data_IF_816978453839
#
_entry.id   IF_816978453839
#
_cell.length_a   1.000
_cell.length_b   1.000
_cell.length_c   1.000
_cell.angle_alpha   90.00
_cell.angle_beta   90.00
_cell.angle_gamma   90.00
#
_symmetry.space_group_name_H-M   'P 1'
#
loop_
_entity.id
_entity.type
_entity.pdbx_description
1 polymer ?
#
# COMPACT_ATOMS: atom_id res chain seq x y z
N UNK A 1 28.70 38.55 9.53
CA UNK A 1 28.13 37.32 10.11
C UNK A 1 27.09 36.42 10.28
N UNK A 2 27.51 35.25 9.72
CA UNK A 2 26.24 34.44 8.75
C UNK A 2 25.18 34.12 9.30
N UNK A 3 24.03 34.28 9.07
CA UNK A 3 22.68 34.09 9.58
C UNK A 3 22.08 32.70 9.39
N UNK A 4 22.42 32.15 9.87
CA UNK A 4 22.43 30.37 10.49
C UNK A 4 20.50 30.49 10.47
N UNK A 5 19.46 30.59 9.04
CA UNK A 5 18.36 30.23 8.42
C UNK A 5 18.44 28.35 9.48
N UNK A 6 18.16 28.20 10.45
CA UNK A 6 17.93 26.67 10.99
C UNK A 6 16.68 26.44 9.73
N UNK A 7 16.99 25.03 9.32
CA UNK A 7 15.90 24.55 8.39
C UNK A 7 14.62 24.36 9.29
N UNK A 8 13.81 24.46 9.26
CA UNK A 8 12.72 23.38 9.72
C UNK A 8 12.80 22.18 10.20
N UNK A 9 12.90 21.54 10.86
CA UNK A 9 13.06 20.22 11.43
C UNK A 9 11.47 19.71 11.38
N UNK A 10 11.74 19.24 9.84
CA UNK A 10 10.52 18.11 9.81
C UNK A 10 10.76 17.16 10.59
N UNK A 11 10.03 17.23 11.32
CA UNK A 11 10.44 16.08 12.67
C UNK A 11 9.01 14.94 11.89
N UNK A 12 9.35 14.07 11.41
CA UNK A 12 8.12 13.08 10.41
C UNK A 12 8.00 12.78 11.56
N UNK A 13 6.48 12.43 12.22
CA UNK A 13 5.74 12.13 13.48
C UNK A 13 5.82 10.70 13.58
N UNK A 14 6.51 10.00 13.82
CA UNK A 14 6.32 8.77 14.21
C UNK A 14 5.37 8.20 13.75
N UNK A 15 5.07 6.71 12.97
CA UNK A 15 4.39 6.42 12.51
C UNK A 15 4.38 4.81 12.88
N UNK A 16 3.66 4.38 13.98
CA UNK A 16 3.31 3.28 14.77
C UNK A 16 2.40 2.03 13.70
N UNK A 17 2.77 1.04 13.73
CA UNK A 17 4.14 -0.01 14.52
C UNK A 17 5.19 0.19 13.97
N UNK A 18 6.72 0.53 14.75
CA UNK A 18 8.17 0.80 14.44
C UNK A 18 8.58 -0.63 14.41
N UNK A 19 9.73 -0.23 13.50
CA UNK A 19 10.59 -1.37 13.62
C UNK A 19 11.80 -1.71 14.29
N UNK A 20 12.20 -2.40 14.86
CA UNK A 20 12.24 -3.77 14.26
C UNK A 20 10.71 -4.35 14.47
N UNK A 21 10.50 -4.99 13.56
CA UNK A 21 9.27 -5.42 13.62
C UNK A 21 9.21 -7.02 14.67
N UNK A 22 8.23 -6.98 15.38
CA UNK A 22 7.59 -8.50 15.92
C UNK A 22 6.73 -9.12 14.73
N UNK A 23 6.17 -10.37 14.99
CA UNK A 23 4.97 -11.16 13.82
C UNK A 23 3.96 -9.99 13.87
N UNK A 24 3.08 -9.53 15.39
CA UNK A 24 2.39 -9.06 15.30
C UNK A 24 2.52 -7.84 15.06
N UNK A 25 3.61 -7.14 15.12
CA UNK A 25 3.59 -5.71 14.95
C UNK A 25 3.91 -5.47 12.98
N UNK A 26 4.23 -6.58 12.54
CA UNK A 26 3.98 -6.43 10.88
C UNK A 26 2.58 -6.86 10.63
N UNK A 27 2.08 -7.91 11.21
CA UNK A 27 0.99 -7.93 10.73
C UNK A 27 -0.26 -7.15 10.79
N UNK A 28 0.06 -5.72 12.03
CA UNK A 28 -0.91 -4.81 12.13
C UNK A 28 -0.29 -3.97 11.04
N UNK A 29 0.82 -3.44 10.85
CA UNK A 29 1.79 -2.81 9.77
C UNK A 29 1.07 -3.17 8.65
N UNK A 30 0.83 -4.29 7.69
CA UNK A 30 0.05 -4.60 6.58
C UNK A 30 -0.97 -4.39 6.90
N UNK A 31 -2.12 -4.81 7.98
CA UNK A 31 -3.45 -4.33 7.98
C UNK A 31 -3.83 -2.81 8.05
N UNK A 32 -2.79 -2.09 8.51
CA UNK A 32 -2.78 -0.78 8.43
C UNK A 32 -2.83 -0.08 7.19
N UNK A 33 -1.65 -0.55 6.44
CA UNK A 33 -1.12 -0.33 5.04
C UNK A 33 -2.96 -0.41 3.96
N UNK A 34 -3.48 -2.01 4.57
CA UNK A 34 -4.28 -3.17 3.49
C UNK A 34 -5.88 -1.94 3.70
N UNK A 35 -5.99 -1.22 5.14
CA UNK A 35 -6.85 -0.17 5.08
C UNK A 35 -6.87 1.45 4.67
N UNK A 36 -5.49 1.99 4.73
CA UNK A 36 -5.20 3.09 3.91
C UNK A 36 -5.59 3.12 2.40
N UNK A 37 -4.77 2.03 2.16
CA UNK A 37 -5.14 1.78 0.46
C UNK A 37 -6.18 1.71 -0.38
N UNK A 38 -7.50 0.89 0.82
CA UNK A 38 -9.04 0.50 0.31
C UNK A 38 -9.13 2.38 0.95
N UNK A 39 -9.10 3.50 1.53
CA UNK A 39 -9.40 4.55 1.53
C UNK A 39 -9.73 5.12 0.10
N UNK A 40 -8.55 4.89 -0.89
CA UNK A 40 -8.28 5.22 -2.43
C UNK A 40 -8.42 6.65 -2.55
N UNK A 41 -7.22 7.31 -1.14
CA UNK A 41 -7.09 8.77 -1.51
C UNK A 41 -5.48 8.83 -1.76
N UNK A 42 -5.10 9.40 -2.30
CA UNK A 42 -3.69 9.75 -3.09
C UNK A 42 -2.57 10.27 -1.84
N UNK A 43 -3.52 11.34 -1.10
CA UNK A 43 -2.77 12.29 -0.36
C UNK A 43 -2.72 11.46 0.87
N UNK A 44 -4.00 10.71 1.82
CA UNK A 44 -3.46 9.91 2.96
C UNK A 44 -2.76 8.91 2.87
N UNK A 45 -2.36 8.67 1.60
CA UNK A 45 -1.84 6.97 1.59
C UNK A 45 -0.03 7.89 1.06
N UNK A 46 0.00 8.56 0.76
CA UNK A 46 1.02 9.40 0.46
C UNK A 46 1.77 9.30 1.86
N UNK A 47 1.10 9.71 2.57
CA UNK A 47 1.46 10.11 4.39
C UNK A 47 2.31 8.58 4.96
N UNK A 48 1.96 7.82 4.40
CA UNK A 48 2.68 6.29 5.57
C UNK A 48 3.99 6.36 4.32
N UNK A 49 5.17 7.39 3.79
CA UNK A 49 6.03 6.96 3.40
C UNK A 49 7.29 8.24 3.72
N UNK A 50 8.33 8.02 3.60
CA UNK A 50 8.83 9.37 3.45
C UNK A 50 9.28 10.49 2.53
N UNK A 51 9.25 11.44 2.86
CA UNK A 51 9.14 12.68 1.90
C UNK A 51 10.17 12.48 0.27
N UNK A 52 11.28 11.80 0.36
CA UNK A 52 11.94 11.39 -0.39
C UNK A 52 12.17 10.24 -0.62
N UNK A 53 10.84 8.91 -0.60
CA UNK A 53 10.45 7.36 -0.78
C UNK A 53 10.51 7.02 -2.06
N UNK A 54 11.52 6.18 -2.34
CA UNK A 54 11.53 5.76 -3.55
C UNK A 54 11.19 4.32 -3.58
N UNK A 55 10.16 4.28 -4.92
CA UNK A 55 9.20 3.43 -5.18
C UNK A 55 9.97 2.82 -6.88
N UNK A 56 9.74 1.59 -6.83
CA UNK A 56 9.46 0.49 -8.22
C UNK A 56 7.96 0.17 -8.04
N UNK A 57 7.09 0.23 -8.78
CA UNK A 57 5.77 -0.20 -9.05
C UNK A 57 5.63 -1.08 -10.58
N UNK A 58 5.86 -2.01 -10.65
CA UNK A 58 5.58 -2.89 -11.99
C UNK A 58 6.82 -1.89 -13.05
N UNK A 59 6.32 -1.32 -13.78
CA UNK A 59 7.49 -0.85 -14.83
C UNK A 59 7.76 0.83 -14.27
N UNK A 60 7.01 1.18 -13.73
CA UNK A 60 7.18 3.09 -13.06
C UNK A 60 7.93 3.05 -11.75
N UNK A 61 8.30 4.18 -11.81
CA UNK A 61 9.25 4.45 -10.79
C UNK A 61 9.53 5.82 -10.16
N UNK A 62 8.22 5.79 -9.06
CA UNK A 62 7.51 7.36 -8.19
C UNK A 62 8.50 7.67 -7.08
N UNK A 63 9.61 8.22 -7.23
CA UNK A 63 10.65 9.31 -6.39
C UNK A 63 10.04 10.60 -5.75
N UNK A 64 9.97 10.27 -4.03
CA UNK A 64 9.36 10.87 -3.19
C UNK A 64 7.78 11.01 -2.97
N UNK A 65 7.00 11.90 -2.07
CA UNK A 65 5.61 12.10 -2.03
C UNK A 65 4.82 12.12 -3.39
N UNK A 66 5.07 13.60 -3.55
CA UNK A 66 4.68 13.84 -5.05
C UNK A 66 4.61 13.08 -5.76
N UNK A 67 5.30 12.44 -6.94
CA UNK A 67 5.33 11.65 -7.52
C UNK A 67 4.54 10.49 -6.99
N UNK A 68 4.71 9.79 -5.95
CA UNK A 68 3.44 8.97 -5.49
C UNK A 68 2.20 9.22 -5.60
N UNK A 69 2.11 10.76 -5.11
CA UNK A 69 0.39 11.02 -4.94
C UNK A 69 -0.07 10.94 -6.45
N UNK A 70 0.51 11.56 -7.29
CA UNK A 70 0.14 11.32 -8.77
C UNK A 70 0.27 10.04 -9.11
N UNK A 71 1.20 9.28 -8.83
CA UNK A 71 0.64 7.63 -9.12
C UNK A 71 -0.79 7.42 -8.81
N UNK A 72 -0.56 7.43 -7.59
CA UNK A 72 -1.84 6.91 -6.79
C UNK A 72 -3.59 7.77 -7.77
N UNK A 73 -3.14 8.91 -7.84
CA UNK A 73 -4.38 9.56 -8.63
C UNK A 73 -5.02 8.68 -10.00
N UNK A 74 -3.64 8.87 -10.57
CA UNK A 74 -3.58 7.85 -12.02
C UNK A 74 -3.74 6.46 -11.51
N UNK A 75 -3.94 6.10 -10.98
CA UNK A 75 -4.13 4.48 -10.41
C UNK A 75 -5.59 4.72 -10.13
N UNK A 76 -6.18 5.42 -8.93
CA UNK A 76 -7.82 5.13 -8.98
C UNK A 76 -8.37 6.00 -9.80
N UNK A 77 -7.96 6.64 -10.44
CA UNK A 77 -8.96 7.05 -12.04
C UNK A 77 -9.31 5.65 -13.06
N UNK A 78 -8.22 4.89 -12.55
CA UNK A 78 -8.33 3.91 -14.13
C UNK A 78 -8.70 2.26 -13.21
N UNK A 79 -8.64 2.19 -12.29
CA UNK A 79 -9.06 1.19 -11.45
C UNK A 79 -10.44 1.16 -9.92
N UNK A 80 -11.47 1.49 -10.95
CA UNK A 80 -13.01 1.13 -10.49
C UNK A 80 -13.17 0.54 -9.47
N UNK A 81 -14.16 0.99 -8.30
CA UNK A 81 -14.69 0.07 -7.83
C UNK A 81 -13.34 -1.24 -6.59
N UNK A 82 -12.12 -0.31 -6.74
CA UNK A 82 -11.01 -1.19 -6.03
C UNK A 82 -11.08 -1.70 -4.35
N UNK A 83 -10.96 -2.38 -4.25
CA UNK A 83 -10.85 -3.43 -3.19
C UNK A 83 -9.53 -4.64 -2.94
N UNK A 84 -9.34 -4.25 -1.60
CA UNK A 84 -7.99 -5.11 -1.61
C UNK A 84 -7.75 -5.79 -0.48
N UNK A 85 -7.13 -6.92 -0.40
CA UNK A 85 -6.22 -7.40 0.84
C UNK A 85 -5.25 -8.11 0.64
N UNK A 86 -4.25 -7.68 1.70
CA UNK A 86 -2.93 -7.69 2.25
C UNK A 86 -3.21 -8.95 3.21
N UNK A 87 -1.86 -9.47 3.41
CA UNK A 87 -1.33 -10.30 4.00
C UNK A 87 0.00 -10.64 3.77
N UNK A 88 0.53 -10.49 5.31
CA UNK A 88 2.16 -10.61 5.51
C UNK A 88 2.79 -11.98 5.07
N UNK A 89 3.95 -12.04 4.99
CA UNK A 89 4.42 -12.80 4.41
C UNK A 89 5.87 -13.45 4.90
N UNK A 90 6.43 -12.49 5.08
CA UNK A 90 7.18 -12.39 5.87
C UNK A 90 8.05 -10.96 6.61
N UNK A 91 9.23 -11.27 7.67
CA UNK A 91 9.42 -9.68 8.24
C UNK A 91 10.73 -10.44 8.71
N UNK A 92 11.63 -8.85 8.88
CA UNK A 92 13.11 -9.26 9.04
C UNK A 92 13.85 -7.63 9.34
N UNK A 93 13.77 -7.28 10.63
CA UNK A 93 14.22 -6.10 11.19
C UNK A 93 13.23 -5.45 10.66
N UNK A 94 13.60 -4.10 9.84
CA UNK A 94 12.96 -2.86 9.05
C UNK A 94 12.56 -3.37 7.84
N UNK A 95 12.20 -4.45 7.69
CA UNK A 95 11.68 -5.35 6.38
C UNK A 95 10.33 -5.80 6.35
N UNK A 96 9.17 -5.68 5.67
CA UNK A 96 8.26 -6.76 4.98
C UNK A 96 7.80 -7.07 4.01
N UNK A 97 7.81 -8.32 3.57
CA UNK A 97 7.42 -8.90 3.03
C UNK A 97 5.67 -9.33 2.97
N UNK A 98 4.89 -8.89 1.56
CA UNK A 98 3.56 -9.13 1.00
C UNK A 98 3.34 -9.38 0.52
N UNK A 99 2.61 -10.59 0.22
CA UNK A 99 1.30 -10.88 -0.42
C UNK A 99 -0.04 -9.51 -0.45
N UNK A 100 -0.65 -9.83 -1.47
CA UNK A 100 -1.53 -8.93 -2.08
C UNK A 100 -2.36 -9.69 -3.59
N UNK A 101 -4.04 -9.08 -2.81
CA UNK A 101 -4.92 -8.78 -4.37
C UNK A 101 -5.43 -7.95 -3.89
N UNK A 102 -5.82 -7.54 -5.27
CA UNK A 102 -6.95 -6.62 -5.41
C UNK A 102 -8.32 -7.26 -6.37
N UNK A 103 -9.16 -6.64 -6.55
CA UNK A 103 -10.39 -6.86 -7.46
C UNK A 103 -10.57 -5.18 -8.12
N UNK A 104 -10.96 -4.96 -9.15
CA UNK A 104 -11.18 -3.82 -9.73
C UNK A 104 -12.05 -4.14 -11.12
N UNK A 105 -12.43 -2.87 -11.67
CA UNK A 105 -12.71 -2.73 -12.97
C UNK A 105 -12.56 -1.04 -13.59
N UNK A 106 -12.70 -1.26 -15.40
CA UNK A 106 -12.08 -0.55 -15.99
C UNK A 106 -13.52 0.28 -16.09
N UNK A 107 -13.44 1.39 -16.81
CA UNK A 107 -14.86 2.56 -17.49
C UNK A 107 -15.40 1.58 -18.77
N UNK A 108 -14.88 0.45 -19.15
CA UNK A 108 -15.53 -0.61 -19.73
C UNK A 108 -16.40 -1.79 -19.25
N UNK A 109 -16.00 -1.55 -17.74
CA UNK A 109 -16.91 -2.98 -17.27
C UNK A 109 -16.05 -3.94 -17.23
N UNK A 110 -15.00 -4.15 -17.22
CA UNK A 110 -13.95 -5.55 -17.56
C UNK A 110 -13.24 -5.21 -16.07
N UNK A 111 -13.62 -6.55 -15.81
CA UNK A 111 -13.68 -6.56 -14.28
C UNK A 111 -12.34 -7.91 -14.38
N UNK A 112 -10.76 -7.41 -13.30
CA UNK A 112 -9.98 -8.14 -13.21
C UNK A 112 -9.33 -8.35 -11.45
N UNK A 113 -8.54 -9.25 -11.23
CA UNK A 113 -8.07 -9.68 -10.04
C UNK A 113 -6.43 -9.03 -10.11
N UNK A 114 -5.79 -8.54 -9.71
CA UNK A 114 -4.67 -8.27 -9.98
C UNK A 114 -3.63 -9.26 -8.29
N UNK A 115 -2.76 -9.92 -8.63
CA UNK A 115 -2.07 -10.34 -7.59
C UNK A 115 -0.71 -9.92 -7.24
N UNK A 116 -0.35 -9.40 -6.60
CA UNK A 116 0.78 -9.05 -6.48
C UNK A 116 1.90 -9.44 -4.83
N UNK A 117 2.76 -9.21 -5.45
CA UNK A 117 4.21 -8.84 -4.07
C UNK A 117 4.65 -8.10 -3.87
N UNK A 118 4.52 -7.38 -3.20
CA UNK A 118 5.31 -5.84 -2.23
C UNK A 118 6.54 -6.39 -0.95
N UNK A 119 7.22 -5.41 -1.28
CA UNK A 119 8.97 -5.93 -0.39
C UNK A 119 8.55 -4.00 -0.15
N UNK A 120 9.07 -3.85 1.38
CA UNK A 120 8.49 -2.64 1.85
C UNK A 120 9.97 -2.89 3.36
N UNK A 121 10.73 -1.43 3.24
CA UNK A 121 11.87 -1.12 4.10
C UNK A 121 10.90 0.07 4.82
N UNK A 122 11.59 0.19 5.71
CA UNK A 122 10.81 1.53 6.80
C UNK A 122 12.06 2.10 7.60
N UNK A 123 11.89 3.25 7.22
CA UNK A 123 12.56 4.16 8.79
C UNK A 123 12.46 4.12 10.33
N UNK A 124 13.06 4.87 11.09
CA UNK A 124 12.94 4.23 12.15
C UNK A 124 11.81 5.17 12.50
N UNK A 125 10.97 6.03 11.95
CA UNK A 125 9.87 6.63 12.20
C UNK A 125 8.86 6.00 11.63
N UNK A 126 9.10 4.52 10.97
CA UNK A 126 8.14 3.64 10.93
C UNK A 126 7.53 4.39 9.45
N UNK A 127 7.87 5.13 8.95
CA UNK A 127 7.65 5.03 7.36
C UNK A 127 8.56 4.78 6.08
N UNK A 128 7.83 4.58 5.35
CA UNK A 128 8.17 3.51 4.15
C UNK A 128 9.08 4.43 3.21
N UNK A 129 10.54 3.86 3.35
CA UNK A 129 11.56 4.78 2.63
C UNK A 129 11.64 4.13 0.78
N UNK A 130 11.13 2.91 1.23
CA UNK A 130 11.39 1.71 -0.44
C UNK A 130 10.29 0.80 -0.52
N UNK A 131 9.68 0.71 -1.51
CA UNK A 131 8.48 0.29 -2.13
C UNK A 131 8.73 -0.21 -3.35
N UNK A 132 8.83 -2.01 -3.12
CA UNK A 132 8.87 -2.67 -4.55
C UNK A 132 7.81 -3.68 -4.57
N UNK A 133 7.43 -3.03 -5.63
CA UNK A 133 5.92 -4.20 -6.30
C UNK A 133 5.77 -4.69 -7.44
N UNK A 134 5.88 -6.11 -7.81
CA UNK A 134 5.40 -6.89 -8.57
C UNK A 134 3.56 -7.29 -8.88
N UNK A 135 3.16 -7.28 -9.91
CA UNK A 135 1.84 -7.24 -10.02
C UNK A 135 1.53 -7.63 -11.29
N UNK A 136 0.77 -8.43 -11.17
CA UNK A 136 -0.04 -9.50 -12.78
C UNK A 136 -1.39 -9.34 -12.32
N UNK A 137 -2.11 -9.37 -13.71
CA UNK A 137 -3.14 -8.42 -13.26
C UNK A 137 -4.53 -10.20 -14.31
N UNK A 138 -5.09 -10.41 -14.22
CA UNK A 138 -5.73 -11.86 -14.57
C UNK A 138 -7.39 -11.26 -14.60
N UNK A 139 -7.88 -11.06 -16.07
CA UNK A 139 -9.04 -10.69 -16.27
C UNK A 139 -9.90 -11.86 -15.35
N UNK A 140 -11.32 -11.38 -15.03
CA UNK A 140 -12.01 -12.21 -14.34
C UNK A 140 -13.28 -11.82 -14.64
N UNK A 141 -14.28 -12.99 -15.02
CA UNK A 141 -15.78 -12.18 -14.70
C UNK A 141 -16.00 -11.49 -13.33
N UNK A 142 -17.63 -10.28 -13.64
CA UNK A 142 -18.28 -10.01 -12.40
C UNK A 142 -18.29 -11.11 -11.40
N UNK A 143 -19.29 -12.46 -11.99
CA UNK A 143 -19.57 -13.59 -10.65
C UNK A 143 -18.20 -13.69 -9.99
N UNK A 144 -17.32 -13.81 -10.47
CA UNK A 144 -16.13 -14.19 -10.20
C UNK A 144 -15.50 -13.58 -8.79
N UNK A 145 -15.76 -12.59 -8.89
CA UNK A 145 -15.06 -11.57 -7.78
C UNK A 145 -15.40 -12.35 -6.35
N UNK A 146 -14.39 -11.86 -5.73
CA UNK A 146 -14.37 -12.48 -4.22
C UNK A 146 -14.65 -11.37 -2.85
N UNK A 147 -14.28 -10.31 -3.56
CA UNK A 147 -14.33 -8.85 -2.14
C UNK A 147 -15.44 -8.34 -2.79
N UNK A 148 -16.36 -8.77 -1.20
CA UNK A 148 -17.49 -7.85 -1.30
C UNK A 148 -17.85 -7.29 -0.25
N UNK A 149 -17.51 -6.15 0.01
CA UNK A 149 -17.72 -4.77 1.06
C UNK A 149 -17.97 -4.12 0.76
N UNK A 150 -18.74 -3.19 1.35
CA UNK A 150 -18.93 -1.52 1.19
C UNK A 150 -17.48 -0.60 0.74
N UNK A 151 -17.44 -0.04 -0.27
CA UNK A 151 -16.14 0.65 -0.64
C UNK A 151 -15.34 1.41 0.91
N UNK A 152 -14.14 0.49 1.15
CA UNK A 152 -13.56 1.61 2.09
C UNK A 152 -12.67 0.28 2.89
N UNK A 153 -12.59 0.49 3.92
CA UNK A 153 -11.55 -0.81 5.08
C UNK A 153 -12.36 -1.81 5.13
N UNK A 154 -11.54 -2.70 4.54
CA UNK A 154 -12.29 -4.35 4.82
C UNK A 154 -12.79 -4.51 6.00
N UNK A 155 -13.97 -5.30 6.29
CA UNK A 155 -14.55 -5.62 7.63
C UNK A 155 -13.74 -6.68 8.14
N UNK A 156 -13.62 -6.34 9.64
CA UNK A 156 -12.96 -7.42 10.39
C UNK A 156 -13.13 -8.88 10.24
N UNK A 157 -14.38 -8.84 10.26
CA UNK A 157 -15.10 -10.67 9.91
C UNK A 157 -14.90 -11.19 8.50
N UNK A 158 -14.34 -10.74 7.67
CA UNK A 158 -14.29 -10.74 6.09
C UNK A 158 -12.78 -11.26 6.04
N UNK A 159 -12.97 -12.90 5.30
CA UNK A 159 -11.71 -13.51 5.40
C UNK A 159 -10.26 -12.36 4.86
N UNK A 160 -9.35 -13.33 4.83
CA UNK A 160 -7.85 -13.09 4.28
C UNK A 160 -7.44 -13.77 3.03
N UNK A 161 -6.69 -13.29 2.66
CA UNK A 161 -6.00 -14.22 1.23
C UNK A 161 -6.48 -15.54 1.61
N UNK A 162 -5.53 -16.24 2.43
CA UNK A 162 -5.52 -17.05 2.74
C UNK A 162 -6.74 -17.84 2.79
N UNK A 163 -7.70 -17.86 3.57
CA UNK A 163 -8.84 -18.29 3.26
C UNK A 163 -10.13 -17.95 2.48
N UNK A 164 -9.46 -17.29 1.57
CA UNK A 164 -9.98 -17.00 0.53
C UNK A 164 -9.71 -18.10 -0.91
N UNK A 165 -8.47 -18.88 -0.56
CA UNK A 165 -7.56 -19.96 -1.21
C UNK A 165 -6.75 -18.83 -2.35
N UNK A 166 -6.84 -17.80 -2.25
CA UNK A 166 -5.51 -16.58 -3.28
C UNK A 166 -4.08 -16.52 -2.79
#
# INVERSE_FOLDING_TARGET
>A
MTDHTATPDDSATARPPLPPFTRETAEQKVRLAEDAWNTRDPQRVSLAYTPDSQWRNRAEFPAGRADIVAFLTRKWNQELDYRLIKELWAFDGHRIAVRFAYECHDDAGNWKRAYGNENWEFDDNGLMRRRHASINDLPIAEKDRAFHWPLGRRPDDHPGLSDLGL
#
